data_IF_839865031332
#
_entry.id   IF_839865031332
#
_cell.length_a   1.000
_cell.length_b   1.000
_cell.length_c   1.000
_cell.angle_alpha   90.00
_cell.angle_beta   90.00
_cell.angle_gamma   90.00
#
_symmetry.space_group_name_H-M   'P 1'
#
loop_
_entity.id
_entity.type
_entity.pdbx_description
1 polymer ?
#
# COMPACT_ATOMS: atom_id res chain seq x y z
N UNK A 1 11.93 7.38 13.50
CA UNK A 1 11.51 6.76 12.29
C UNK A 1 10.94 5.93 12.00
N UNK A 2 9.58 6.01 10.74
CA UNK A 2 8.66 5.30 10.67
C UNK A 2 9.04 3.78 10.19
N UNK A 3 8.75 2.55 11.15
CA UNK A 3 9.12 1.36 10.77
C UNK A 3 7.69 0.60 10.46
N UNK A 4 8.24 -0.35 9.61
CA UNK A 4 7.19 -1.17 8.89
C UNK A 4 7.51 -2.90 9.57
N UNK A 5 8.48 -3.40 10.85
CA UNK A 5 8.43 -4.71 11.09
C UNK A 5 8.26 -4.51 12.40
N UNK A 6 7.77 -5.71 12.88
CA UNK A 6 7.63 -5.81 14.55
C UNK A 6 9.27 -5.87 14.98
N UNK A 7 10.09 -6.22 14.30
CA UNK A 7 11.50 -6.55 15.05
C UNK A 7 12.29 -5.95 14.36
N UNK A 8 12.33 -4.76 13.19
CA UNK A 8 13.53 -4.26 12.57
C UNK A 8 13.06 -3.21 12.39
N UNK A 9 13.96 -1.79 12.44
CA UNK A 9 13.92 -0.37 11.53
C UNK A 9 13.71 -0.65 10.34
N UNK A 10 14.24 -1.29 9.73
CA UNK A 10 14.10 -1.36 8.02
C UNK A 10 12.50 -1.75 7.51
N UNK A 11 12.54 -0.51 6.40
CA UNK A 11 10.96 -0.64 6.03
C UNK A 11 11.38 -1.07 4.27
N UNK A 12 11.29 -2.73 4.22
CA UNK A 12 11.38 -4.07 3.06
C UNK A 12 10.02 -3.84 1.79
N UNK A 13 9.09 -3.61 2.52
CA UNK A 13 7.87 -3.53 1.55
C UNK A 13 7.85 -2.46 0.93
N UNK A 14 7.37 -2.60 -0.47
CA UNK A 14 7.09 -1.26 -0.99
C UNK A 14 5.96 -1.75 -2.47
N UNK A 15 5.45 0.12 -2.46
CA UNK A 15 4.70 -0.40 -3.61
C UNK A 15 5.02 0.61 -4.73
N UNK A 16 5.51 0.08 -5.67
CA UNK A 16 6.44 0.90 -6.71
C UNK A 16 5.14 1.67 -7.74
N UNK A 17 5.46 2.33 -8.54
CA UNK A 17 3.89 3.01 -9.77
C UNK A 17 5.02 3.43 -11.08
N UNK A 18 4.77 3.07 -12.27
CA UNK A 18 5.11 3.65 -13.31
C UNK A 18 4.29 5.05 -13.56
N UNK A 19 5.21 5.90 -14.49
CA UNK A 19 5.03 7.01 -14.76
C UNK A 19 3.10 7.51 -14.98
N UNK A 20 2.83 6.25 -16.01
CA UNK A 20 1.09 6.04 -16.69
C UNK A 20 0.59 5.54 -15.09
N UNK A 21 0.57 5.18 -14.44
CA UNK A 21 -0.44 4.81 -13.24
C UNK A 21 -0.18 6.24 -12.08
N UNK A 22 0.48 7.30 -12.44
CA UNK A 22 0.90 8.07 -11.12
C UNK A 22 -0.39 9.46 -11.41
N UNK A 23 -1.31 9.23 -12.45
CA UNK A 23 -2.36 9.95 -12.94
C UNK A 23 -3.70 9.70 -11.88
N UNK A 24 -4.02 7.98 -11.53
CA UNK A 24 -4.59 7.28 -11.08
C UNK A 24 -4.30 7.36 -9.33
N UNK A 25 -3.04 7.79 -9.19
CA UNK A 25 -2.50 7.49 -7.95
C UNK A 25 -3.13 8.57 -6.78
N UNK A 26 -4.08 8.10 -5.46
CA UNK A 26 -4.66 9.35 -5.01
C UNK A 26 -3.83 9.69 -3.75
N UNK A 27 -3.46 10.97 -3.91
CA UNK A 27 -2.28 11.59 -2.83
C UNK A 27 -2.74 11.57 -1.55
N UNK A 28 -1.64 11.85 -0.72
CA UNK A 28 -1.70 11.01 0.67
C UNK A 28 -2.64 9.98 0.93
N UNK A 29 -2.27 8.79 0.01
CA UNK A 29 -3.00 7.67 0.17
C UNK A 29 -2.33 6.46 0.64
N UNK A 30 -0.63 6.95 0.74
CA UNK A 30 0.19 5.49 1.18
C UNK A 30 0.14 5.86 2.58
N UNK A 31 0.16 4.57 3.33
CA UNK A 31 0.41 4.36 4.76
C UNK A 31 1.06 3.06 4.74
N UNK A 32 1.89 2.89 6.35
CA UNK A 32 1.65 1.37 6.28
C UNK A 32 0.45 0.83 7.68
N UNK A 33 0.00 0.11 7.30
CA UNK A 33 -1.42 -0.19 8.04
C UNK A 33 -1.08 -0.86 9.23
N UNK A 34 -1.68 -0.62 10.61
CA UNK A 34 -1.38 -0.99 11.48
C UNK A 34 -2.64 -2.28 12.28
N UNK A 35 -2.78 -3.72 11.97
CA UNK A 35 -3.88 -4.20 12.36
C UNK A 35 -4.14 -4.70 13.99
N UNK A 36 -2.51 -4.15 14.53
CA UNK A 36 -2.26 -4.87 16.16
C UNK A 36 -3.67 -4.22 16.79
N UNK A 37 -4.01 -3.40 16.07
CA UNK A 37 -5.44 -2.62 17.08
C UNK A 37 -6.58 -3.55 17.02
N UNK A 38 -6.59 -4.34 16.05
CA UNK A 38 -7.93 -5.90 16.04
C UNK A 38 -7.52 -7.11 15.83
N UNK A 39 -6.38 -7.32 15.82
CA UNK A 39 -5.84 -8.41 15.33
C UNK A 39 -4.97 -8.88 16.49
N UNK A 40 -5.90 -9.62 17.97
CA UNK A 40 -4.68 -10.10 18.86
C UNK A 40 -3.14 -11.06 18.21
N UNK A 41 -2.19 -10.69 19.35
CA UNK A 41 -0.97 -11.44 18.93
C UNK A 41 -0.77 -11.76 17.07
N UNK A 42 -1.15 -10.40 16.47
CA UNK A 42 -0.58 -10.31 14.97
C UNK A 42 1.17 -10.71 14.63
N UNK A 43 1.54 -10.72 15.22
CA UNK A 43 2.99 -10.61 14.83
C UNK A 43 3.57 -12.20 15.20
N UNK A 44 2.93 -12.66 15.90
CA UNK A 44 2.90 -14.14 16.26
C UNK A 44 2.40 -14.97 15.38
N UNK A 45 0.63 -15.21 15.06
CA UNK A 45 -0.39 -16.00 14.52
C UNK A 45 -0.23 -15.59 13.13
N UNK A 46 -0.15 -14.25 12.51
CA UNK A 46 -0.77 -13.57 11.37
C UNK A 46 1.01 -13.31 10.33
N UNK A 47 1.42 -12.32 10.49
CA UNK A 47 2.70 -11.86 10.37
C UNK A 47 3.62 -10.93 11.35
N UNK A 48 5.23 -11.45 11.00
CA UNK A 48 5.72 -10.07 11.78
C UNK A 48 6.63 -9.16 10.71
N UNK A 49 5.44 -8.36 9.63
CA UNK A 49 5.47 -7.43 8.79
C UNK A 49 4.18 -6.60 8.83
N UNK A 50 4.35 -5.68 8.68
CA UNK A 50 3.28 -4.57 9.01
C UNK A 50 3.01 -4.16 6.98
N UNK A 51 1.52 -3.94 6.86
CA UNK A 51 0.93 -4.00 5.23
C UNK A 51 1.19 -2.80 4.95
N UNK A 52 1.94 -2.48 3.64
CA UNK A 52 1.95 -1.47 3.52
C UNK A 52 1.31 -1.44 1.81
N UNK A 53 0.14 -0.06 2.27
CA UNK A 53 -1.03 0.32 1.17
C UNK A 53 -0.52 1.54 0.26
N UNK A 54 -1.57 1.57 -0.55
CA UNK A 54 -1.84 2.68 -1.38
C UNK A 54 -3.34 3.01 -2.11
N UNK A 55 -3.72 3.94 -2.87
CA UNK A 55 -5.06 4.21 -3.07
C UNK A 55 -5.04 4.60 -4.27
N UNK A 56 -5.71 3.78 -5.31
CA UNK A 56 -6.45 4.28 -6.85
C UNK A 56 -7.54 4.43 -7.55
N UNK A 57 -7.60 5.73 -8.18
CA UNK A 57 -9.15 5.69 -8.70
C UNK A 57 -8.79 5.52 -10.14
N UNK A 58 -8.77 4.07 -10.80
CA UNK A 58 -8.97 3.72 -11.83
C UNK A 58 -10.13 3.57 -12.51
N UNK A 59 -10.15 4.84 -13.34
CA UNK A 59 -11.20 5.28 -14.40
C UNK A 59 -11.16 4.26 -15.56
N UNK A 60 -12.50 3.53 -16.14
CA UNK A 60 -12.26 2.75 -17.51
C UNK A 60 -12.61 3.36 -18.10
N UNK A 61 -11.81 4.43 -18.49
CA UNK A 61 -12.15 5.31 -19.99
C UNK A 61 -10.83 4.65 -20.94
N UNK A 62 -11.03 3.68 -21.63
CA UNK A 62 -10.84 4.11 -23.51
C UNK A 62 -11.62 3.81 -24.30
N UNK A 63 -12.37 4.26 -24.47
CA UNK A 63 -13.79 4.47 -25.78
C UNK A 63 -12.64 5.03 -26.24
N UNK A 64 -12.24 3.93 -27.73
CA UNK A 64 -11.34 3.81 -28.64
C UNK A 64 -12.57 4.87 -29.94
N UNK A 65 -12.78 5.87 -29.60
CA UNK A 65 -13.84 6.47 -31.05
C UNK A 65 -12.66 6.00 -32.55
N UNK A 66 -13.12 5.46 -32.88
CA UNK A 66 -12.57 4.98 -34.34
C UNK A 66 -12.88 5.59 -35.17
N UNK A 67 -11.68 6.21 -36.09
CA UNK A 67 -12.34 7.24 -37.07
C UNK A 67 -12.78 6.21 -38.50
#
# INVERSE_FOLDING_TARGET
GESASINYDDIIDHITISDELFDEHIQNSTLIHDPRSYIDNYGSTTSDHLPVWAKFEISTQKTVSSK
#
